data_IF_504730385186
#
_entry.id   IF_504730385186
#
_cell.length_a   1.000
_cell.length_b   1.000
_cell.length_c   1.000
_cell.angle_alpha   90.00
_cell.angle_beta   90.00
_cell.angle_gamma   90.00
#
_symmetry.space_group_name_H-M   'P 1'
#
loop_
_entity.id
_entity.type
_entity.pdbx_description
1 polymer ?
#
# COMPACT_ATOMS: atom_id res chain seq x y z
N UNK A 1 7.76 -4.30 -9.37
CA UNK A 1 7.34 -3.37 -9.08
C UNK A 1 8.49 -1.97 -9.17
N UNK A 2 9.22 -2.08 -8.21
CA UNK A 2 10.76 -1.56 -8.34
C UNK A 2 11.60 -1.43 -9.86
N UNK A 3 11.17 -2.36 -10.00
CA UNK A 3 12.13 -2.10 -11.67
C UNK A 3 11.41 -1.59 -12.40
N UNK A 4 9.84 -1.59 -12.45
CA UNK A 4 9.39 -0.82 -13.38
C UNK A 4 9.37 0.64 -13.06
N UNK A 5 9.26 1.24 -12.05
CA UNK A 5 9.67 2.34 -11.60
C UNK A 5 10.96 3.02 -12.21
N UNK A 6 11.99 2.34 -11.74
CA UNK A 6 13.08 3.09 -11.59
C UNK A 6 13.28 2.77 -13.11
N UNK A 7 13.04 2.19 -14.12
CA UNK A 7 12.71 2.24 -15.60
C UNK A 7 11.99 3.49 -16.20
N UNK A 8 11.01 3.92 -15.17
CA UNK A 8 10.38 4.71 -15.71
C UNK A 8 10.18 6.49 -15.36
N UNK A 9 11.64 6.49 -14.48
CA UNK A 9 11.93 7.07 -13.74
C UNK A 9 10.98 7.88 -12.91
N UNK A 10 10.23 6.72 -11.92
CA UNK A 10 9.53 7.82 -11.10
C UNK A 10 10.07 7.14 -9.57
N UNK A 11 11.01 6.50 -9.33
CA UNK A 11 11.55 5.86 -8.28
C UNK A 11 11.04 4.82 -8.13
N UNK A 12 11.04 4.87 -6.74
CA UNK A 12 10.56 3.69 -5.65
C UNK A 12 9.38 3.40 -5.23
N UNK A 13 8.60 3.14 -4.87
CA UNK A 13 7.39 3.32 -4.42
C UNK A 13 7.57 3.29 -3.12
N UNK A 14 6.67 4.12 -2.02
CA UNK A 14 6.63 4.34 -0.77
C UNK A 14 5.26 3.50 0.06
N UNK A 15 5.56 2.79 1.09
CA UNK A 15 4.81 2.55 1.64
C UNK A 15 4.78 2.83 2.92
N UNK A 16 3.41 3.21 3.43
CA UNK A 16 2.83 4.36 4.70
C UNK A 16 2.01 3.25 5.53
N UNK A 17 2.22 2.65 6.31
CA UNK A 17 1.21 2.29 7.46
C UNK A 17 0.98 2.90 8.67
N UNK A 18 -0.38 3.23 8.92
CA UNK A 18 -0.68 3.51 10.04
C UNK A 18 -1.78 2.54 10.84
N UNK A 19 -1.63 2.71 11.78
CA UNK A 19 -2.11 2.02 13.12
C UNK A 19 -3.89 3.25 13.21
N UNK A 20 -4.69 2.54 13.05
CA UNK A 20 -5.99 3.38 12.79
C UNK A 20 -7.31 2.58 14.65
N UNK A 21 -6.75 1.75 14.74
CA UNK A 21 -7.41 1.31 15.88
C UNK A 21 -6.47 0.65 16.62
N UNK A 22 -6.91 0.52 18.19
CA UNK A 22 -6.39 -0.17 19.20
C UNK A 22 -6.80 -1.75 19.62
N UNK A 23 -7.85 -1.76 19.25
CA UNK A 23 -8.57 -3.00 19.10
C UNK A 23 -8.11 -4.09 18.09
N UNK A 24 -7.26 -4.77 19.05
CA UNK A 24 -6.81 -6.20 18.28
C UNK A 24 -7.52 -7.03 17.40
N UNK A 25 -8.75 -7.24 17.41
CA UNK A 25 -10.08 -7.82 16.86
C UNK A 25 -10.45 -7.11 15.75
N UNK A 26 -9.37 -5.90 15.38
CA UNK A 26 -10.48 -4.95 14.47
C UNK A 26 -10.01 -5.31 13.08
N UNK A 27 -10.53 -5.56 11.93
CA UNK A 27 -9.99 -5.99 10.49
C UNK A 27 -9.22 -4.72 9.97
N UNK A 28 -9.63 -3.37 10.45
CA UNK A 28 -9.19 -2.52 10.18
C UNK A 28 -8.51 -1.87 10.65
N UNK A 29 -7.41 -2.66 11.44
CA UNK A 29 -6.98 -1.80 12.71
C UNK A 29 -5.18 -0.77 11.88
N UNK A 30 -5.34 -1.33 10.97
CA UNK A 30 -3.95 -0.90 10.25
C UNK A 30 -4.43 -0.36 8.74
N UNK A 31 -3.76 0.60 8.47
CA UNK A 31 -3.95 1.10 6.73
C UNK A 31 -2.98 1.33 6.38
N UNK A 32 -2.67 1.08 5.36
CA UNK A 32 -1.64 1.25 4.90
C UNK A 32 -1.96 1.69 3.07
N UNK A 33 -0.97 2.38 2.79
CA UNK A 33 -1.12 3.46 1.83
C UNK A 33 0.28 2.97 0.56
N UNK A 34 0.32 2.75 -0.60
CA UNK A 34 1.36 2.51 -1.39
C UNK A 34 1.03 3.93 -2.79
N UNK A 35 2.33 4.59 -2.33
CA UNK A 35 2.36 5.85 -3.10
C UNK A 35 3.96 5.87 -4.54
N UNK A 36 3.49 6.50 -5.57
CA UNK A 36 4.98 6.88 -6.23
C UNK A 36 4.90 8.36 -6.82
N UNK A 37 5.74 8.99 -5.87
CA UNK A 37 6.12 10.17 -5.84
C UNK A 37 4.73 10.61 -5.27
N UNK A 38 4.20 11.57 -6.12
CA UNK A 38 2.77 12.27 -5.25
C UNK A 38 1.45 11.57 -5.89
N UNK A 39 1.59 10.60 -6.44
CA UNK A 39 0.70 9.65 -6.80
C UNK A 39 0.39 8.61 -5.98
N UNK A 40 -1.09 8.22 -5.86
CA UNK A 40 -1.27 7.16 -4.70
C UNK A 40 -1.56 6.33 -5.72
N UNK A 41 -1.21 4.90 -5.31
CA UNK A 41 -1.39 3.75 -6.29
C UNK A 41 -2.22 2.40 -5.99
N UNK A 42 -2.50 2.53 -4.54
CA UNK A 42 -3.47 1.69 -3.69
C UNK A 42 -3.61 1.91 -2.09
N UNK A 43 -4.68 1.81 -1.64
CA UNK A 43 -4.66 1.17 -0.26
C UNK A 43 -5.34 0.08 0.27
N UNK A 44 -4.79 -0.20 1.40
CA UNK A 44 -5.28 -1.48 2.30
C UNK A 44 -5.64 -1.29 3.46
N UNK A 45 -6.34 -2.07 4.18
CA UNK A 45 -6.49 -2.08 5.36
C UNK A 45 -6.39 -3.97 5.44
N UNK A 46 -6.05 -4.05 6.90
CA UNK A 46 -5.66 -5.10 7.49
C UNK A 46 -5.74 -5.17 9.19
N UNK A 47 -5.56 -6.43 9.94
CA UNK A 47 -5.66 -6.53 11.10
C UNK A 47 -4.20 -6.21 11.81
N UNK A 48 -3.26 -6.36 10.94
CA UNK A 48 -1.65 -6.55 10.84
C UNK A 48 -1.49 -5.37 10.28
N UNK A 49 -0.05 -5.26 10.65
CA UNK A 49 0.57 -3.52 9.13
C UNK A 49 0.68 -4.74 7.77
N UNK A 50 1.10 -6.16 8.15
CA UNK A 50 1.33 -7.35 6.77
C UNK A 50 0.43 -7.31 6.10
N UNK A 51 -0.99 -7.38 6.66
CA UNK A 51 -2.14 -7.44 6.11
C UNK A 51 -2.15 -5.80 5.41
N UNK A 52 -2.50 -5.19 5.81
CA UNK A 52 -2.74 -3.96 5.02
C UNK A 52 -1.72 -3.41 4.11
N UNK A 53 -0.08 -3.94 4.43
CA UNK A 53 0.26 -3.79 3.21
C UNK A 53 0.56 -4.54 1.97
N UNK A 54 0.07 -5.87 2.53
CA UNK A 54 -0.32 -6.74 1.18
C UNK A 54 -1.55 -6.63 0.52
N UNK A 55 -2.81 -5.55 0.90
CA UNK A 55 -4.11 -5.46 0.29
C UNK A 55 -3.13 -4.36 -0.50
N UNK A 56 -2.68 -3.49 0.02
CA UNK A 56 -2.34 -2.13 -0.70
C UNK A 56 -1.48 -2.26 -1.97
N UNK A 57 -0.38 -3.56 -1.92
CA UNK A 57 0.72 -3.46 -2.62
C UNK A 57 -0.83 -4.09 -3.73
N UNK A 58 -1.45 -5.22 -3.18
CA UNK A 58 -2.73 -5.86 -4.49
C UNK A 58 -3.25 -4.77 -5.00
N UNK A 59 -4.24 -3.60 -4.20
CA UNK A 59 -4.65 -3.06 -5.18
C UNK A 59 -4.16 -2.03 -6.15
N UNK A 60 -2.52 -1.83 -5.67
CA UNK A 60 -1.45 -0.90 -6.29
C UNK A 60 -1.34 -1.60 -7.78
N UNK A 61 -1.35 -3.11 -7.89
CA UNK A 61 -0.86 -3.93 -8.70
C UNK A 61 -2.18 -3.84 -9.78
N UNK A 62 -3.29 -4.19 -9.22
CA UNK A 62 -4.61 -3.94 -10.23
C UNK A 62 -4.89 -2.51 -10.97
N UNK A 63 -3.94 -1.47 -10.21
CA UNK A 63 -4.58 -0.20 -10.79
C UNK A 63 -3.35 -0.13 -11.84
N UNK A 64 -2.39 -1.14 -12.08
CA UNK A 64 -1.38 -0.90 -12.93
C UNK A 64 -1.68 -1.92 -14.37
N UNK A 65 -2.43 -2.56 -13.94
CA UNK A 65 -2.97 -3.60 -14.88
C UNK A 65 -3.97 -3.42 -15.20
N UNK A 66 -4.50 -2.14 -15.41
CA UNK A 66 -5.37 -1.81 -15.90
C UNK A 66 -5.52 -0.55 -16.83
#
# INVERSE_FOLDING_TARGET
LQEWSQAEGLGLPHYRSEERSRIHADPRRFHCRVALGERLLGEGWGGSRREAEQQAARDALDALVR
#
